data_IF_560678241413
#
_entry.id   IF_560678241413
#
_cell.length_a   1.000
_cell.length_b   1.000
_cell.length_c   1.000
_cell.angle_alpha   90.00
_cell.angle_beta   90.00
_cell.angle_gamma   90.00
#
_symmetry.space_group_name_H-M   'P 1'
#
loop_
_entity.id
_entity.type
_entity.pdbx_description
1 polymer ?
#
# COMPACT_ATOMS: atom_id res chain seq x y z
N UNK A 1 -7.35 21.74 4.56
CA UNK A 1 -7.61 20.80 5.77
C UNK A 1 -7.59 19.13 5.33
N UNK A 2 -6.99 18.38 5.90
CA UNK A 2 -6.96 16.76 5.73
C UNK A 2 -8.45 16.39 5.60
N UNK A 3 -8.90 15.92 5.16
CA UNK A 3 -10.55 15.11 5.09
C UNK A 3 -10.38 13.61 6.05
N UNK A 4 -10.83 13.82 7.12
CA UNK A 4 -10.76 12.57 7.94
C UNK A 4 -11.78 11.64 7.60
N UNK A 5 -11.48 10.52 7.32
CA UNK A 5 -12.42 9.36 7.22
C UNK A 5 -13.65 10.08 7.87
N UNK A 6 -13.15 9.56 9.64
CA UNK A 6 -14.52 9.74 10.78
C UNK A 6 -15.18 10.72 10.84
N UNK A 7 -14.56 12.06 10.65
CA UNK A 7 -15.29 13.22 10.90
C UNK A 7 -16.21 13.50 9.40
N UNK A 8 -15.63 13.35 8.52
CA UNK A 8 -16.58 13.55 7.35
C UNK A 8 -17.66 12.36 7.07
N UNK A 9 -17.76 11.20 7.59
CA UNK A 9 -18.44 10.14 7.79
C UNK A 9 -19.70 11.07 8.83
N UNK A 10 -19.09 11.31 10.04
CA UNK A 10 -20.38 11.85 11.27
C UNK A 10 -21.06 12.96 10.91
N UNK A 11 -20.11 13.87 10.08
CA UNK A 11 -20.74 15.66 9.22
C UNK A 11 -21.73 15.03 8.77
N UNK A 12 -21.63 14.06 7.62
CA UNK A 12 -22.97 13.35 6.77
C UNK A 12 -24.14 12.76 7.65
N UNK A 13 -23.51 11.97 8.44
CA UNK A 13 -24.61 10.92 9.27
C UNK A 13 -25.24 12.21 10.02
N UNK A 14 -24.95 13.61 11.15
CA UNK A 14 -25.57 14.19 11.84
C UNK A 14 -26.29 15.55 10.82
N UNK A 15 -26.37 15.39 9.34
CA UNK A 15 -27.21 16.19 8.48
C UNK A 15 -26.01 17.46 8.03
N UNK A 16 -24.89 17.96 8.81
CA UNK A 16 -24.18 19.10 8.75
C UNK A 16 -23.72 19.36 6.95
N UNK A 17 -23.47 18.43 6.41
CA UNK A 17 -23.36 18.45 5.02
C UNK A 17 -23.95 17.15 4.26
N UNK A 18 -23.69 17.08 2.89
CA UNK A 18 -24.26 16.23 2.03
C UNK A 18 -23.43 15.43 1.33
N UNK A 19 -23.78 13.85 1.01
CA UNK A 19 -23.06 13.18 0.69
C UNK A 19 -23.20 13.10 -0.86
N UNK A 20 -24.16 13.70 -1.08
CA UNK A 20 -24.08 13.94 -2.86
C UNK A 20 -23.07 15.42 -3.17
N UNK A 21 -23.33 16.48 -2.04
CA UNK A 21 -22.40 17.41 -2.06
C UNK A 21 -20.64 17.00 -1.98
N UNK A 22 -20.16 15.98 -0.99
CA UNK A 22 -18.83 15.70 -1.02
C UNK A 22 -18.07 15.11 -1.74
N UNK A 23 -19.32 13.81 -2.53
CA UNK A 23 -18.67 13.41 -4.04
C UNK A 23 -18.74 14.41 -4.65
N UNK A 24 -19.76 15.08 -5.75
CA UNK A 24 -19.45 15.81 -6.50
C UNK A 24 -18.09 16.70 -6.20
N UNK A 25 -18.01 17.55 -5.22
CA UNK A 25 -16.92 18.24 -4.89
C UNK A 25 -15.45 17.22 -5.01
N UNK A 26 -15.48 16.07 -4.21
CA UNK A 26 -14.28 15.05 -4.65
C UNK A 26 -14.47 14.77 -6.27
N UNK A 27 -15.49 14.59 -6.67
CA UNK A 27 -15.10 14.30 -8.27
C UNK A 27 -14.50 15.57 -9.50
N UNK A 28 -14.97 17.04 -9.11
CA UNK A 28 -14.15 18.04 -9.40
C UNK A 28 -12.71 18.26 -9.37
N UNK A 29 -12.50 18.13 -8.01
CA UNK A 29 -11.33 18.26 -7.79
C UNK A 29 -10.36 17.01 -8.11
N UNK A 30 -10.80 15.64 -8.12
CA UNK A 30 -9.83 14.79 -9.36
C UNK A 30 -10.02 15.11 -10.79
N UNK A 31 -10.76 15.83 -11.25
CA UNK A 31 -11.16 16.15 -12.52
C UNK A 31 -9.85 17.20 -12.73
N UNK A 32 -9.69 18.16 -11.63
CA UNK A 32 -8.47 19.66 -12.06
C UNK A 32 -7.35 19.19 -11.74
N UNK A 33 -7.06 18.09 -11.55
CA UNK A 33 -6.14 17.80 -10.40
C UNK A 33 -5.08 16.53 -11.40
N UNK A 34 -5.98 15.70 -11.84
CA UNK A 34 -5.74 14.06 -12.14
C UNK A 34 -4.74 14.29 -13.66
N UNK A 35 -4.77 15.58 -14.46
CA UNK A 35 -4.07 15.43 -15.53
C UNK A 35 -2.27 16.07 -15.03
N UNK A 36 -2.27 16.36 -13.93
CA UNK A 36 -0.65 16.61 -13.24
C UNK A 36 -0.18 16.00 -12.57
N UNK A 37 -1.25 15.16 -11.87
CA UNK A 37 -0.65 13.69 -10.81
C UNK A 37 -0.70 12.75 -11.65
N UNK A 38 -1.89 12.43 -13.00
CA UNK A 38 -2.30 11.12 -13.21
C UNK A 38 -2.03 9.88 -12.47
N UNK A 39 -3.09 9.92 -11.00
CA UNK A 39 -3.29 9.31 -10.35
C UNK A 39 -4.63 8.27 -10.68
N UNK A 40 -5.45 9.21 -11.22
CA UNK A 40 -6.83 7.98 -12.10
C UNK A 40 -6.45 7.73 -13.32
N UNK A 41 -7.03 6.31 -13.35
CA UNK A 41 -7.24 5.58 -15.21
C UNK A 41 -9.01 6.32 -15.57
N UNK A 42 -9.51 5.73 -14.31
CA UNK A 42 -10.94 5.77 -14.13
C UNK A 42 -12.00 6.23 -13.32
N UNK A 43 -13.03 7.77 -13.74
CA UNK A 43 -12.97 8.45 -12.95
C UNK A 43 -14.67 8.17 -13.16
N UNK A 44 -15.43 7.67 -12.07
CA UNK A 44 -16.90 6.65 -11.87
C UNK A 44 -18.16 7.61 -11.87
N UNK A 45 -18.58 8.54 -12.42
CA UNK A 45 -19.20 10.11 -12.02
C UNK A 45 -20.66 9.15 -12.31
N UNK A 46 -21.35 8.30 -13.17
CA UNK A 46 -22.49 8.35 -12.77
C UNK A 46 -23.09 7.69 -11.40
N UNK A 47 -21.90 6.51 -11.22
CA UNK A 47 -21.86 5.47 -10.32
C UNK A 47 -21.72 6.45 -8.77
N UNK A 48 -21.03 6.72 -8.52
CA UNK A 48 -20.56 7.95 -7.18
C UNK A 48 -21.74 9.09 -6.72
N UNK A 49 -22.25 9.52 -7.82
CA UNK A 49 -23.72 10.59 -7.54
C UNK A 49 -24.66 9.50 -7.60
N UNK A 50 -25.16 8.84 -8.28
CA UNK A 50 -25.81 7.57 -7.89
C UNK A 50 -25.76 7.33 -6.35
N UNK A 51 -24.91 6.78 -6.11
CA UNK A 51 -24.93 5.92 -4.69
C UNK A 51 -24.87 7.27 -3.47
N UNK A 52 -24.02 8.07 -3.79
CA UNK A 52 -24.00 9.29 -2.72
C UNK A 52 -25.70 10.09 -2.41
N UNK A 53 -26.19 9.87 -3.66
CA UNK A 53 -27.69 10.28 -3.88
C UNK A 53 -28.68 9.10 -2.70
N UNK A 54 -28.74 7.82 -2.82
CA UNK A 54 -28.92 7.04 -2.03
C UNK A 54 -28.67 7.26 -0.92
N UNK A 55 -27.00 7.67 -0.35
CA UNK A 55 -27.03 7.74 0.73
C UNK A 55 -28.21 8.84 1.53
N UNK A 56 -28.25 9.87 0.94
CA UNK A 56 -28.95 11.01 1.32
C UNK A 56 -30.18 10.82 1.39
N UNK A 57 -31.03 9.96 0.57
CA UNK A 57 -31.88 9.78 0.91
C UNK A 57 -32.33 8.87 1.89
N UNK A 58 -31.81 7.60 2.14
CA UNK A 58 -31.30 6.96 3.63
C UNK A 58 -31.50 7.59 4.83
N UNK A 59 -30.64 8.68 4.81
CA UNK A 59 -30.67 9.50 5.83
C UNK A 59 -31.83 10.42 5.98
N UNK A 60 -32.44 10.85 4.64
CA UNK A 60 -33.39 11.69 4.79
C UNK A 60 -34.94 10.92 5.69
N UNK A 61 -34.58 9.61 5.24
CA UNK A 61 -35.65 8.38 5.85
C UNK A 61 -35.44 7.97 7.09
N UNK A 62 -34.76 8.17 7.71
CA UNK A 62 -33.95 7.80 8.99
C UNK A 62 -33.43 6.26 9.03
N UNK A 63 -33.41 5.61 7.76
CA UNK A 63 -33.20 4.62 7.56
C UNK A 63 -31.49 4.47 7.75
N UNK A 64 -30.62 3.21 9.04
CA UNK A 64 -29.62 3.03 9.07
C UNK A 64 -28.65 3.23 7.44
N UNK A 65 -27.81 4.02 8.21
CA UNK A 65 -26.47 4.14 6.95
C UNK A 65 -25.15 3.57 7.40
N UNK A 66 -24.55 3.36 6.71
CA UNK A 66 -22.90 2.72 7.13
C UNK A 66 -22.25 3.74 7.56
N UNK A 67 -20.60 3.19 8.97
CA UNK A 67 -19.96 3.54 9.58
C UNK A 67 -19.33 4.98 8.78
N UNK A 68 -19.07 4.67 7.34
CA UNK A 68 -18.14 5.33 6.59
C UNK A 68 -19.39 6.13 5.12
N UNK A 69 -20.30 6.43 5.79
CA UNK A 69 -21.69 7.12 4.82
C UNK A 69 -21.02 8.16 4.31
N UNK A 70 -21.09 7.84 2.69
CA UNK A 70 -20.74 9.06 1.90
C UNK A 70 -19.49 9.42 1.89
N UNK A 71 -18.74 8.67 2.78
CA UNK A 71 -17.05 8.70 2.45
C UNK A 71 -16.21 8.01 1.33
N UNK A 72 -15.57 8.65 -0.10
CA UNK A 72 -15.35 8.96 -1.12
C UNK A 72 -14.27 8.20 -0.65
N UNK A 73 -13.61 6.77 -1.60
CA UNK A 73 -12.56 6.13 -1.82
C UNK A 73 -12.08 5.76 -3.35
N UNK A 74 -10.74 5.76 -3.73
CA UNK A 74 -10.83 5.03 -4.79
C UNK A 74 -9.94 3.66 -4.37
N UNK A 75 -9.79 2.64 -5.61
CA UNK A 75 -9.16 1.76 -5.42
C UNK A 75 -8.23 1.43 -6.73
N UNK A 76 -6.67 0.80 -6.39
CA UNK A 76 -6.05 0.25 -7.37
C UNK A 76 -6.70 -0.85 -8.75
N UNK A 77 -6.76 -0.25 -10.04
CA UNK A 77 -7.19 -0.54 -11.21
C UNK A 77 -6.59 -1.91 -11.17
N UNK A 78 -6.27 -2.76 -10.32
CA UNK A 78 -6.77 -4.44 -10.18
C UNK A 78 -7.73 -4.75 -9.96
N UNK A 79 -8.06 -4.14 -9.21
CA UNK A 79 -9.51 -4.59 -8.55
C UNK A 79 -10.67 -4.85 -9.91
N UNK A 80 -11.31 -5.53 -9.61
CA UNK A 80 -12.79 -5.65 -10.41
C UNK A 80 -13.58 -4.50 -10.08
N UNK A 81 -14.03 -3.95 -11.41
CA UNK A 81 -15.19 -2.76 -10.87
C UNK A 81 -16.30 -3.22 -11.62
N UNK A 82 -17.80 -3.17 -11.45
CA UNK A 82 -18.89 -4.04 -12.11
C UNK A 82 -18.85 -3.04 -13.38
N UNK A 83 -19.20 -3.26 -14.60
CA UNK A 83 -19.20 -2.94 -15.89
C UNK A 83 -17.74 -2.17 -16.10
N UNK A 84 -17.05 -2.17 -15.40
CA UNK A 84 -15.06 -2.02 -15.66
C UNK A 84 -14.66 -2.76 -16.49
N UNK A 85 -13.53 -2.37 -17.61
CA UNK A 85 -12.84 -3.54 -17.24
C UNK A 85 -10.88 -3.66 -16.68
N UNK A 86 -11.01 -4.50 -16.28
CA UNK A 86 -9.99 -4.19 -14.78
C UNK A 86 -8.46 -4.33 -15.89
N UNK A 87 -7.80 -2.76 -15.82
CA UNK A 87 -6.79 -3.03 -16.51
C UNK A 87 -5.56 -3.55 -16.01
N UNK A 88 -5.32 -3.56 -14.80
CA UNK A 88 -4.16 -3.71 -13.84
C UNK A 88 -3.10 -3.27 -14.46
N UNK A 89 -2.97 -2.07 -15.27
CA UNK A 89 -2.06 -1.19 -15.27
C UNK A 89 -1.38 -1.40 -17.34
N UNK A 90 -1.95 -2.43 -17.83
CA UNK A 90 -1.63 -3.08 -19.05
C UNK A 90 -2.62 -2.89 -19.97
N UNK A 91 -2.29 -2.14 -20.89
CA UNK A 91 -2.67 -2.35 -22.48
C UNK A 91 -3.69 -3.25 -22.87
N UNK A 92 -3.07 -4.66 -22.66
CA UNK A 92 -2.80 -6.20 -22.66
C UNK A 92 -4.54 -6.34 -22.51
N UNK A 93 -5.10 -5.81 -21.41
CA UNK A 93 -6.57 -6.35 -20.94
C UNK A 93 -7.67 -5.37 -21.33
N UNK A 94 -7.04 -4.18 -22.15
CA UNK A 94 -8.04 -3.12 -22.37
C UNK A 94 -9.70 -4.82 -23.47
N UNK A 95 -8.72 -5.06 -23.69
CA UNK A 95 -9.24 -6.54 -24.88
C UNK A 95 -10.52 -7.17 -23.60
N UNK A 96 -10.44 -7.45 -22.57
CA UNK A 96 -11.06 -8.14 -21.63
C UNK A 96 -12.40 -7.19 -21.70
N UNK A 97 -13.52 -8.40 -21.35
CA UNK A 97 -14.76 -7.95 -21.07
C UNK A 97 -14.85 -7.62 -19.72
N UNK A 98 -15.64 -6.12 -19.34
CA UNK A 98 -15.61 -5.78 -18.25
C UNK A 98 -16.41 -6.71 -17.10
N UNK A 99 -15.63 -6.32 -15.89
CA UNK A 99 -16.11 -7.25 -14.35
C UNK A 99 -17.49 -7.16 -14.52
N UNK A 100 -17.97 -8.35 -14.22
CA UNK A 100 -19.35 -8.72 -14.12
C UNK A 100 -20.30 -8.46 -12.42
N UNK A 101 -18.93 -8.24 -11.49
CA UNK A 101 -19.79 -7.98 -10.07
C UNK A 101 -17.85 -7.30 -9.56
N UNK A 102 -18.42 -6.15 -8.38
CA UNK A 102 -16.80 -5.70 -8.00
C UNK A 102 -16.36 -6.65 -6.93
N UNK A 103 -14.95 -6.65 -6.65
CA UNK A 103 -14.17 -7.44 -5.61
C UNK A 103 -14.68 -6.92 -4.93
N UNK A 104 -14.76 -8.28 -3.63
CA UNK A 104 -15.80 -8.35 -2.43
C UNK A 104 -14.84 -6.78 -1.41
N UNK A 105 -13.98 -6.60 -1.58
CA UNK A 105 -13.05 -5.51 -0.74
C UNK A 105 -13.74 -3.95 -1.20
N UNK A 106 -14.34 -4.25 -2.42
CA UNK A 106 -15.13 -2.64 -2.71
C UNK A 106 -16.86 -2.79 -1.68
N UNK A 107 -17.15 -4.33 -2.28
CA UNK A 107 -18.41 -4.58 -1.63
C UNK A 107 -18.20 -4.28 -0.52
N UNK A 108 -17.40 -4.71 0.81
CA UNK A 108 -17.12 -4.39 1.88
C UNK A 108 -17.02 -2.47 2.45
N UNK A 109 -16.47 -2.00 1.51
CA UNK A 109 -17.01 -1.07 1.69
C UNK A 109 -17.81 0.13 1.64
N UNK A 110 -18.17 -0.46 0.31
CA UNK A 110 -19.81 0.32 -0.17
C UNK A 110 -21.01 0.18 0.88
N UNK A 111 -20.73 -1.56 1.59
CA UNK A 111 -21.74 -1.99 2.04
C UNK A 111 -21.44 -1.52 3.90
N UNK A 112 -20.06 -0.86 4.32
CA UNK A 112 -20.11 0.40 5.17
C UNK A 112 -20.39 1.87 5.01
N UNK A 113 -20.67 2.20 3.91
CA UNK A 113 -21.16 3.10 3.20
C UNK A 113 -20.17 4.16 2.27
N UNK A 114 -19.64 3.79 1.93
CA UNK A 114 -18.37 4.80 1.50
C UNK A 114 -18.72 4.20 0.00
N UNK A 115 -18.34 5.22 -0.71
CA UNK A 115 -18.86 5.72 -1.89
C UNK A 115 -17.32 5.91 -2.95
N UNK A 116 -17.59 5.04 -4.02
CA UNK A 116 -16.02 4.77 -5.32
C UNK A 116 -16.57 5.56 -5.95
N UNK A 117 -15.17 6.18 -6.14
CA UNK A 117 -15.15 7.48 -7.00
C UNK A 117 -13.99 7.12 -8.27
N UNK A 118 -13.48 6.08 -8.30
CA UNK A 118 -12.62 5.73 -9.27
C UNK A 118 -11.61 4.57 -9.17
N UNK A 119 -10.78 4.14 -10.86
CA UNK A 119 -9.73 3.32 -9.97
C UNK A 119 -8.27 4.16 -10.59
N UNK A 120 -7.08 3.83 -9.68
CA UNK A 120 -6.06 4.53 -9.79
C UNK A 120 -5.01 3.47 -10.24
N UNK A 121 -4.03 4.48 -11.22
CA UNK A 121 -3.04 4.28 -11.60
C UNK A 121 -2.28 3.51 -10.99
N UNK A 122 -1.01 2.40 -11.75
CA UNK A 122 -0.25 1.40 -11.10
C UNK A 122 0.80 1.16 -12.33
N UNK A 123 1.94 0.09 -11.38
CA UNK A 123 2.94 -0.52 -12.54
C UNK A 123 2.04 -1.54 -13.09
N UNK A 124 2.81 -1.77 -14.73
CA UNK A 124 1.60 -3.08 -15.12
C UNK A 124 1.91 -4.44 -14.43
N UNK A 125 0.84 -4.98 -14.62
CA UNK A 125 0.58 -6.08 -13.20
C UNK A 125 1.21 -6.40 -12.54
N UNK A 126 1.12 -4.94 -11.50
CA UNK A 126 1.82 -4.41 -10.17
C UNK A 126 3.35 -5.11 -10.01
N UNK A 127 3.74 -5.34 -11.21
CA UNK A 127 5.23 -5.31 -11.23
C UNK A 127 6.53 -4.82 -10.68
N UNK A 128 6.26 -3.59 -10.08
CA UNK A 128 7.01 -2.11 -10.24
C UNK A 128 6.92 -1.34 -8.91
N UNK A 129 8.02 -0.63 -7.99
CA UNK A 129 7.81 0.13 -7.36
C UNK A 129 7.84 1.42 -7.65
N UNK A 130 7.65 2.22 -8.74
CA UNK A 130 7.69 3.40 -8.87
C UNK A 130 6.67 4.23 -9.54
N UNK A 131 5.52 2.97 -10.41
CA UNK A 131 4.24 3.87 -11.39
C UNK A 131 4.72 4.73 -12.28
N UNK A 132 5.80 4.25 -13.12
CA UNK A 132 6.18 5.00 -14.63
C UNK A 132 5.55 3.52 -15.42
N UNK A 133 4.39 4.08 -15.46
CA UNK A 133 3.51 3.06 -16.85
C UNK A 133 3.87 3.36 -17.88
N UNK A 134 4.20 2.62 -18.80
CA UNK A 134 4.45 3.12 -20.04
C UNK A 134 3.32 3.21 -21.32
N UNK A 135 1.99 2.82 -20.44
CA UNK A 135 0.66 2.64 -21.01
C UNK A 135 -0.55 3.54 -21.15
N UNK A 136 -0.30 4.07 -19.77
CA UNK A 136 -1.21 5.18 -18.85
C UNK A 136 -0.20 6.26 -18.00
N UNK A 137 1.16 6.29 -18.49
CA UNK A 137 2.21 7.07 -18.03
C UNK A 137 2.36 6.97 -16.29
N UNK A 138 3.31 8.14 -15.98
CA UNK A 138 3.86 7.87 -15.07
C UNK A 138 2.88 8.96 -13.67
N UNK A 139 2.73 8.17 -12.60
CA UNK A 139 2.28 9.03 -11.18
C UNK A 139 3.23 9.97 -11.04
N UNK A 140 2.64 10.92 -10.67
CA UNK A 140 4.05 12.26 -10.23
C UNK A 140 3.61 12.27 -8.38
N UNK A 141 4.41 12.57 -7.89
CA UNK A 141 4.57 12.26 -6.50
C UNK A 141 3.76 13.23 -5.65
N UNK A 142 2.55 13.81 -5.01
CA UNK A 142 2.34 15.27 -4.90
C UNK A 142 3.14 16.08 -3.99
N UNK A 143 3.81 15.33 -3.07
CA UNK A 143 5.11 16.05 -2.90
C UNK A 143 5.81 16.88 -3.51
N UNK A 144 6.30 16.41 -4.48
CA UNK A 144 7.39 16.77 -5.87
C UNK A 144 7.01 15.95 -6.92
N UNK A 145 6.30 16.91 -7.45
CA UNK A 145 5.83 16.30 -9.19
C UNK A 145 7.27 15.66 -9.77
N UNK A 146 8.49 16.47 -9.18
CA UNK A 146 9.35 15.65 -10.24
C UNK A 146 9.83 14.27 -9.73
N UNK A 147 9.05 13.79 -9.09
CA UNK A 147 9.49 12.56 -7.87
C UNK A 147 8.26 11.62 -8.39
N UNK A 148 8.93 9.84 -8.61
CA UNK A 148 7.80 8.76 -8.65
C UNK A 148 6.98 8.69 -6.74
N UNK A 149 5.73 8.30 -7.25
CA UNK A 149 4.60 8.26 -5.92
C UNK A 149 5.28 7.13 -5.61
N UNK A 150 5.90 6.20 -5.82
CA UNK A 150 6.54 4.79 -5.82
C UNK A 150 5.39 4.07 -6.03
N UNK A 151 5.61 2.74 -5.94
CA UNK A 151 4.84 1.54 -6.24
C UNK A 151 4.49 0.50 -5.95
N UNK A 152 3.98 -0.87 -6.51
CA UNK A 152 3.08 -0.53 -7.89
C UNK A 152 1.49 0.26 -7.52
N UNK A 153 1.38 0.21 -6.29
CA UNK A 153 -0.26 1.31 -5.85
C UNK A 153 0.42 3.02 -5.90
N UNK A 154 0.94 3.41 -6.61
CA UNK A 154 1.34 4.80 -6.67
C UNK A 154 0.02 5.77 -7.01
N UNK A 155 -0.82 5.48 -7.61
CA UNK A 155 -1.75 5.94 -7.97
C UNK A 155 -2.72 6.61 -7.11
N UNK A 156 -2.52 5.33 -5.46
CA UNK A 156 -3.46 5.04 -4.63
C UNK A 156 -3.11 6.09 -3.94
N UNK A 157 -1.59 5.80 -3.69
CA UNK A 157 -0.99 6.87 -2.18
C UNK A 157 -0.91 8.13 -2.56
N UNK A 158 -0.75 8.53 -4.09
CA UNK A 158 -1.19 9.79 -4.24
C UNK A 158 -2.29 10.30 -4.73
N UNK A 159 -3.38 10.03 -4.83
CA UNK A 159 -4.69 9.91 -4.48
C UNK A 159 -5.20 10.77 -3.26
N UNK A 160 -4.12 10.08 -2.00
CA UNK A 160 -4.39 9.97 -1.02
C UNK A 160 -3.51 11.34 -0.47
N UNK A 161 -2.40 11.61 -0.66
CA UNK A 161 -1.38 12.44 -0.78
C UNK A 161 -1.63 13.65 -0.81
N UNK A 162 -2.96 13.99 -1.99
CA UNK A 162 -2.98 14.92 -2.45
C UNK A 162 -4.51 15.25 -2.11
N UNK A 163 -5.20 15.05 -0.89
CA UNK A 163 -6.08 14.89 -0.60
C UNK A 163 -7.44 14.61 -1.83
N UNK A 164 -7.72 13.90 -2.34
CA UNK A 164 -8.41 13.46 -3.47
C UNK A 164 -9.72 12.64 -2.56
N UNK A 165 -8.89 11.60 -2.06
CA UNK A 165 -9.89 10.87 -1.30
C UNK A 165 -8.74 10.70 0.27
N UNK A 166 -9.98 10.30 1.20
CA UNK A 166 -9.49 9.96 2.58
C UNK A 166 -9.10 8.73 2.81
N UNK A 167 -9.39 7.72 1.64
CA UNK A 167 -8.96 6.11 1.76
C UNK A 167 -8.99 5.73 0.20
N UNK A 168 -8.11 5.14 -0.07
CA UNK A 168 -7.72 4.23 -1.18
C UNK A 168 -7.26 2.35 -0.93
N UNK A 169 -7.65 1.62 -1.65
CA UNK A 169 -7.46 0.62 -1.88
C UNK A 169 -6.17 0.44 -2.51
N UNK A 170 -4.63 -0.55 -2.35
CA UNK A 170 -3.64 -1.13 -3.06
C UNK A 170 -3.98 -2.44 -2.65
N UNK A 171 -2.43 -2.72 -3.66
CA UNK A 171 -2.03 -4.34 -3.03
C UNK A 171 -0.66 -4.11 -2.62
N UNK A 172 -0.46 -5.45 -2.21
CA UNK A 172 1.15 -5.62 -1.94
C UNK A 172 1.72 -7.16 -2.00
N UNK A 173 2.53 -7.28 -2.85
CA UNK A 173 2.87 -8.18 -2.93
C UNK A 173 4.38 -8.44 -2.52
N UNK A 174 5.18 -7.16 -2.52
CA UNK A 174 6.55 -7.42 -2.03
C UNK A 174 7.30 -5.89 -1.33
N UNK A 175 5.68 -4.95 -1.14
CA UNK A 175 6.00 -3.59 -0.78
C UNK A 175 5.20 -2.92 -1.04
N UNK A 176 4.54 -2.98 -2.61
CA UNK A 176 3.49 -2.23 -2.95
C UNK A 176 2.02 -1.23 -2.25
N UNK A 177 2.21 -1.62 -1.46
CA UNK A 177 1.23 -0.39 -0.09
C UNK A 177 2.21 0.24 0.09
N UNK A 178 3.42 -0.39 0.75
CA UNK A 178 4.49 0.34 2.05
C UNK A 178 5.50 1.28 1.02
N UNK A 179 5.70 0.88 0.18
CA UNK A 179 6.92 1.89 -0.49
C UNK A 179 6.27 2.75 -1.38
N UNK A 180 4.46 2.97 -1.91
CA UNK A 180 4.34 4.37 -2.10
C UNK A 180 3.77 4.90 -0.91
N UNK A 181 3.48 4.53 -0.23
CA UNK A 181 3.07 4.72 1.00
C UNK A 181 4.56 6.06 1.42
N UNK A 182 5.70 5.57 1.75
CA UNK A 182 6.60 6.17 2.27
C UNK A 182 7.11 7.26 1.17
N UNK A 183 6.73 6.74 -0.14
CA UNK A 183 7.17 7.47 -0.86
C UNK A 183 6.39 9.21 -0.76
N UNK A 184 5.17 9.03 -0.46
CA UNK A 184 3.90 10.25 -0.76
C UNK A 184 3.48 10.79 0.59
N UNK A 185 4.41 9.88 1.85
CA UNK A 185 3.87 10.96 2.80
C UNK A 185 2.81 10.33 3.73
N UNK A 186 2.23 9.14 3.11
CA UNK A 186 0.88 8.79 3.98
C UNK A 186 0.91 7.20 4.73
N UNK A 187 -0.27 6.95 4.92
CA UNK A 187 -0.04 5.61 6.21
C UNK A 187 -0.55 4.79 4.95
N UNK A 188 -0.10 3.11 5.40
CA UNK A 188 -0.41 2.57 4.02
C UNK A 188 -0.24 0.82 5.64
N UNK A 189 -0.93 0.29 4.92
CA UNK A 189 -1.41 -1.13 5.99
C UNK A 189 -1.17 -2.13 4.93
N UNK A 190 -0.15 -2.94 5.07
CA UNK A 190 -0.54 -4.42 4.09
C UNK A 190 -1.07 -5.33 5.31
N UNK A 191 -2.24 -6.25 5.69
CA UNK A 191 -2.75 -7.06 6.59
C UNK A 191 -2.19 -8.47 6.54
N UNK A 192 -1.70 -9.28 7.74
CA UNK A 192 -1.45 -10.53 7.41
C UNK A 192 -2.55 -11.06 6.08
N UNK A 193 -1.37 -11.97 5.59
CA UNK A 193 -2.14 -13.34 4.40
C UNK A 193 -2.95 -13.80 4.18
N UNK A 194 -4.29 -13.27 3.62
CA UNK A 194 -5.27 -13.97 3.64
C UNK A 194 -6.39 -13.42 4.71
N UNK A 195 -6.24 -12.16 5.35
CA UNK A 195 -7.06 -11.63 6.10
C UNK A 195 -8.37 -10.63 5.47
N UNK A 196 -7.85 -9.75 4.48
CA UNK A 196 -8.76 -9.73 3.51
C UNK A 196 -8.90 -10.64 2.02
N UNK A 197 -9.95 -10.46 1.91
CA UNK A 197 -10.61 -11.38 0.47
C UNK A 197 -9.66 -11.13 -0.87
N UNK A 198 -9.56 -11.80 -1.49
CA UNK A 198 -8.47 -11.55 -2.99
C UNK A 198 -9.57 -11.89 -4.10
N UNK A 199 -10.75 -11.95 -3.83
CA UNK A 199 -11.64 -12.42 -4.36
C UNK A 199 -12.12 -11.10 -5.85
N UNK A 200 -12.11 -10.90 -7.20
CA UNK A 200 -11.98 -10.01 -7.65
C UNK A 200 -10.59 -9.02 -7.81
N UNK A 201 -9.92 -9.60 -7.64
CA UNK A 201 -8.24 -8.91 -7.63
C UNK A 201 -7.68 -9.99 -9.32
N UNK A 202 -7.33 -8.81 -10.16
CA UNK A 202 -6.74 -9.24 -11.14
C UNK A 202 -4.79 -9.69 -10.53
N UNK A 203 -5.10 -10.98 -10.01
CA UNK A 203 -3.51 -11.42 -8.97
C UNK A 203 -1.88 -11.11 -10.02
N UNK A 204 -1.22 -10.68 -9.67
CA UNK A 204 0.27 -10.91 -9.62
C UNK A 204 1.08 -11.90 -9.41
N UNK A 205 1.24 -12.29 -7.94
CA UNK A 205 1.88 -13.47 -6.85
C UNK A 205 0.84 -14.00 -6.51
N UNK A 206 -0.10 -15.17 -6.73
CA UNK A 206 -0.74 -16.19 -5.96
C UNK A 206 -0.34 -16.01 -4.75
N UNK A 207 0.76 -16.49 -4.18
CA UNK A 207 1.01 -16.64 -2.91
C UNK A 207 1.71 -15.33 -2.07
N UNK A 208 1.49 -14.46 -2.63
CA UNK A 208 2.27 -13.17 -1.85
C UNK A 208 1.31 -12.06 -1.82
N UNK A 209 0.41 -11.88 -2.36
CA UNK A 209 -0.47 -10.88 -3.26
C UNK A 209 -1.39 -10.43 -1.68
N UNK A 210 -1.51 -9.19 -1.37
CA UNK A 210 -2.17 -8.98 0.02
C UNK A 210 -3.04 -7.76 -0.79
N UNK A 211 -4.51 -7.64 -0.46
CA UNK A 211 -5.14 -6.29 -0.36
C UNK A 211 -4.50 -5.23 0.41
N UNK A 212 -4.51 -4.25 0.38
CA UNK A 212 -3.81 -3.44 1.77
C UNK A 212 -4.77 -2.07 1.65
N UNK A 213 -4.25 -0.83 2.48
CA UNK A 213 -4.70 0.21 2.29
C UNK A 213 -4.15 1.14 2.45
N UNK A 214 -4.61 2.84 2.32
CA UNK A 214 -3.93 3.77 2.34
C UNK A 214 -4.91 4.82 3.12
N UNK A 215 -4.43 5.70 4.02
CA UNK A 215 -5.06 7.04 4.69
C UNK A 215 -3.84 8.01 4.86
N UNK A 216 -4.46 8.99 5.39
CA UNK A 216 -3.76 10.06 5.64
C UNK A 216 -2.91 9.82 7.11
N UNK A 217 -4.00 9.34 8.28
CA UNK A 217 -3.50 9.13 9.31
C UNK A 217 -3.59 8.07 9.72
N UNK A 218 -3.26 7.74 11.57
CA UNK A 218 -3.23 6.28 11.75
C UNK A 218 -5.00 5.85 12.51
N UNK A 219 -5.75 7.43 13.09
CA UNK A 219 -7.09 7.13 13.31
C UNK A 219 -8.03 6.19 12.46
N UNK A 220 -7.72 7.02 11.36
CA UNK A 220 -8.36 6.48 9.90
C UNK A 220 -8.53 5.26 9.38
N UNK A 221 -7.01 5.09 9.65
CA UNK A 221 -6.70 3.39 8.74
C UNK A 221 -6.64 2.64 9.89
N UNK A 222 -7.31 2.65 11.32
CA UNK A 222 -7.84 1.82 12.09
C UNK A 222 -9.52 1.74 11.84
N UNK A 223 -9.99 3.27 11.49
CA UNK A 223 -11.27 2.40 11.39
C UNK A 223 -11.72 2.14 10.14
N UNK A 224 -10.81 2.41 8.52
CA UNK A 224 -10.99 1.22 7.54
C UNK A 224 -10.71 0.38 8.25
N UNK A 225 -9.67 -0.10 9.13
CA UNK A 225 -9.13 -1.70 9.38
C UNK A 225 -10.27 -2.32 9.96
N UNK A 226 -11.19 -1.54 10.94
CA UNK A 226 -12.10 -2.26 11.83
C UNK A 226 -12.98 -2.59 11.09
N UNK A 227 -13.41 -2.48 10.15
CA UNK A 227 -14.60 -2.99 9.00
C UNK A 227 -13.84 -4.29 8.01
N UNK A 228 -13.30 -4.73 8.28
CA UNK A 228 -12.48 -5.88 7.16
C UNK A 228 -12.19 -6.98 8.59
N UNK A 229 -11.82 -5.94 10.00
CA UNK A 229 -11.30 -6.99 11.09
C UNK A 229 -12.72 -7.53 11.76
N UNK A 230 -13.60 -7.70 11.01
CA UNK A 230 -15.01 -7.65 11.93
C UNK A 230 -15.18 -7.93 13.02
N UNK A 231 -14.98 -6.69 14.29
CA UNK A 231 -14.58 -6.51 15.44
C UNK A 231 -13.35 -7.27 16.64
N UNK A 232 -12.34 -7.26 15.80
CA UNK A 232 -11.12 -7.97 16.27
C UNK A 232 -9.93 -7.12 16.52
N UNK A 233 -10.61 -5.51 17.01
CA UNK A 233 -9.86 -4.54 17.10
C UNK A 233 -10.02 -5.24 18.75
N UNK A 234 -9.23 -5.56 19.64
CA UNK A 234 -9.17 -6.12 20.87
C UNK A 234 -8.73 -5.24 21.78
N UNK A 235 -7.78 -4.36 21.33
CA UNK A 235 -7.48 -3.33 22.07
C UNK A 235 -7.10 -1.55 22.31
N UNK A 236 -7.11 -1.27 23.33
CA UNK A 236 -7.46 0.50 22.82
C UNK A 236 -6.06 0.69 22.21
N UNK A 237 -6.40 2.03 21.22
CA UNK A 237 -5.06 2.02 20.52
C UNK A 237 -4.24 3.03 21.63
N UNK A 238 -3.97 2.76 23.00
CA UNK A 238 -3.72 3.91 23.65
C UNK A 238 -2.83 3.26 24.56
N UNK A 239 -1.11 4.13 24.21
CA UNK A 239 0.05 3.64 25.61
C UNK A 239 0.79 2.41 24.69
N UNK A 240 1.62 2.20 24.80
CA UNK A 240 2.57 1.20 24.70
C UNK A 240 3.17 0.40 25.98
N UNK A 241 2.58 0.56 27.09
CA UNK A 241 2.79 -0.54 27.96
C UNK A 241 2.23 -2.08 27.69
N UNK A 242 3.42 -2.79 28.22
CA UNK A 242 3.56 -4.24 28.12
C UNK A 242 3.67 -4.71 26.49
N UNK A 243 3.97 -3.93 25.88
CA UNK A 243 4.47 -3.65 24.12
C UNK A 243 6.48 -3.82 24.47
N UNK A 244 6.60 -5.07 23.52
CA UNK A 244 8.08 -5.06 23.52
C UNK A 244 8.20 -4.67 22.38
N UNK A 245 9.18 -3.49 22.00
CA UNK A 245 9.35 -3.25 21.14
C UNK A 245 11.01 -3.43 20.46
N UNK A 246 11.42 -3.83 19.11
CA UNK A 246 12.55 -4.28 19.02
C UNK A 246 13.11 -3.06 17.64
N UNK A 247 14.00 -3.32 17.65
CA UNK A 247 14.35 -1.99 16.32
C UNK A 247 15.64 -3.29 15.43
N UNK A 248 15.21 -3.59 14.63
CA UNK A 248 16.14 -4.65 13.46
C UNK A 248 17.15 -3.87 13.32
N UNK A 249 18.45 -4.50 13.40
CA UNK A 249 19.58 -4.24 13.27
C UNK A 249 20.17 -4.96 11.79
N UNK A 250 21.64 -4.76 11.28
CA UNK A 250 22.31 -5.73 10.34
C UNK A 250 21.97 -5.35 9.01
N UNK A 251 21.06 -6.14 8.31
CA UNK A 251 20.82 -6.23 7.05
C UNK A 251 19.88 -4.56 6.70
N UNK A 252 18.68 -4.11 7.92
CA UNK A 252 18.22 -3.03 7.94
C UNK A 252 18.74 -1.74 8.40
N UNK A 253 20.43 -1.82 8.54
CA UNK A 253 20.73 -0.85 9.01
C UNK A 253 22.03 -0.43 7.96
N UNK A 254 22.16 -0.93 6.54
CA UNK A 254 22.75 -1.13 5.75
C UNK A 254 22.40 -0.86 4.43
N UNK A 255 22.63 -0.26 3.21
CA UNK A 255 22.21 -0.30 2.25
C UNK A 255 20.98 0.47 2.15
N UNK A 256 21.41 1.66 2.57
CA UNK A 256 20.27 2.69 2.80
C UNK A 256 20.80 3.96 2.91
N UNK A 257 20.40 5.22 2.48
CA UNK A 257 21.08 6.74 2.88
C UNK A 257 20.87 6.86 4.08
N UNK A 258 21.98 7.61 4.35
CA UNK A 258 21.81 7.55 6.12
C UNK A 258 21.19 8.49 6.98
N UNK A 259 20.72 9.25 6.58
CA UNK A 259 19.47 9.65 6.75
C UNK A 259 18.21 8.94 7.25
N UNK A 260 17.99 7.73 6.38
CA UNK A 260 16.80 6.96 6.59
C UNK A 260 17.31 6.36 7.96
N UNK A 261 18.67 5.64 7.89
CA UNK A 261 18.80 4.62 8.91
C UNK A 261 19.06 6.11 10.57
N UNK A 262 19.27 7.10 10.53
CA UNK A 262 19.59 7.74 11.36
C UNK A 262 17.66 8.60 12.01
N UNK A 263 16.98 8.86 11.08
CA UNK A 263 15.43 8.87 11.55
C UNK A 263 14.95 7.96 12.45
N UNK A 264 15.03 6.65 11.14
CA UNK A 264 14.54 5.64 12.54
C UNK A 264 15.16 5.17 13.54
N UNK A 265 16.27 5.11 13.82
CA UNK A 265 17.30 5.23 14.92
C UNK A 265 16.59 6.10 16.04
N UNK A 266 16.56 7.23 15.83
CA UNK A 266 16.42 8.21 16.61
C UNK A 266 14.44 8.41 17.34
N UNK A 267 13.89 7.37 16.38
CA UNK A 267 12.48 7.21 16.57
C UNK A 267 12.27 6.00 18.07
N UNK A 268 13.18 5.35 17.43
CA UNK A 268 13.19 3.87 18.53
C UNK A 268 13.77 4.65 19.40
N UNK A 269 14.95 5.00 19.44
CA UNK A 269 15.78 5.65 21.23
C UNK A 269 14.37 6.63 21.70
N UNK A 270 13.97 7.24 20.86
CA UNK A 270 12.85 8.13 21.28
C UNK A 270 11.85 7.33 22.80
N UNK A 271 11.50 6.10 21.74
CA UNK A 271 10.52 5.72 22.49
C UNK A 271 10.98 4.73 23.73
N UNK A 272 12.37 4.77 23.79
CA UNK A 272 13.18 3.66 24.67
C UNK A 272 13.51 2.41 24.23
N UNK A 273 13.72 2.27 23.00
CA UNK A 273 13.56 1.15 22.69
C UNK A 273 15.35 0.86 22.22
N UNK A 274 15.57 0.02 23.26
CA UNK A 274 16.62 -0.38 23.78
C UNK A 274 17.21 -1.86 22.96
N UNK A 275 16.07 -2.75 22.83
CA UNK A 275 16.50 -3.81 21.99
C UNK A 275 16.71 -4.03 20.69
N UNK A 276 17.96 -4.57 20.18
CA UNK A 276 18.51 -4.58 18.98
C UNK A 276 17.84 -6.30 18.63
N UNK A 277 17.72 -6.41 17.42
CA UNK A 277 17.28 -8.05 16.67
C UNK A 277 18.06 -8.14 15.81
N UNK A 278 18.72 -8.88 15.70
CA UNK A 278 18.90 -9.38 13.74
C UNK A 278 18.22 -10.39 13.65
N UNK A 279 17.69 -10.21 12.13
CA UNK A 279 16.94 -11.39 11.39
C UNK A 279 17.76 -12.45 11.07
N UNK A 280 17.77 -13.34 11.11
CA UNK A 280 18.78 -14.14 9.89
C UNK A 280 18.43 -14.08 8.72
N UNK A 281 19.25 -14.45 8.52
CA UNK A 281 19.49 -14.87 6.55
C UNK A 281 18.56 -14.02 5.67
N UNK A 282 18.20 -13.00 5.94
CA UNK A 282 17.46 -12.00 5.44
C UNK A 282 17.49 -11.15 4.23
N UNK A 283 19.16 -11.52 3.95
CA UNK A 283 19.20 -10.94 2.38
C UNK A 283 18.76 -12.23 1.50
N UNK A 284 19.10 -13.57 1.82
CA UNK A 284 18.79 -14.99 0.67
C UNK A 284 17.03 -14.82 1.30
N UNK A 285 16.15 -14.15 2.01
CA UNK A 285 14.62 -14.62 1.82
C UNK A 285 14.29 -13.45 1.05
N UNK A 286 14.69 -12.31 0.99
CA UNK A 286 14.91 -11.44 -0.33
C UNK A 286 14.99 -11.83 -1.41
N UNK A 287 16.04 -12.29 -1.67
CA UNK A 287 16.44 -13.33 -2.93
C UNK A 287 14.93 -14.68 -3.72
N UNK A 288 14.62 -15.38 -2.28
CA UNK A 288 13.64 -16.37 -2.59
C UNK A 288 12.85 -15.48 -2.70
N UNK A 289 12.23 -14.31 -2.68
CA UNK A 289 10.92 -13.84 -2.51
C UNK A 289 10.66 -13.46 -4.29
N UNK A 290 12.15 -12.69 -4.67
CA UNK A 290 12.38 -12.32 -5.96
C UNK A 290 12.38 -13.98 -6.84
N UNK A 291 12.54 -14.87 -6.79
CA UNK A 291 12.54 -16.14 -7.73
C UNK A 291 11.10 -16.61 -7.19
N UNK A 292 10.33 -16.64 -5.86
CA UNK A 292 8.77 -17.38 -6.10
C UNK A 292 7.76 -15.94 -6.79
N UNK A 293 8.35 -14.42 -6.95
CA UNK A 293 7.59 -13.69 -7.45
C UNK A 293 7.82 -13.86 -9.02
N UNK A 294 8.91 -13.63 -9.45
CA UNK A 294 9.33 -13.88 -10.56
C UNK A 294 8.97 -15.63 -11.68
N UNK A 295 8.89 -16.51 -10.82
CA UNK A 295 8.23 -17.75 -11.22
C UNK A 295 6.80 -17.97 -11.30
N UNK A 296 5.81 -17.06 -10.53
CA UNK A 296 4.72 -17.12 -10.31
C UNK A 296 3.68 -16.26 -11.04
N UNK A 297 4.62 -15.08 -11.74
CA UNK A 297 4.48 -14.28 -12.03
C UNK A 297 4.23 -14.23 -13.63
N UNK A 298 5.57 -14.70 -14.45
CA UNK A 298 5.54 -15.54 -15.87
C UNK A 298 4.77 -16.66 -15.72
N UNK A 299 4.57 -17.56 -14.91
CA UNK A 299 3.62 -18.62 -14.93
C UNK A 299 1.86 -18.06 -15.39
N UNK A 300 2.01 -17.27 -14.75
CA UNK A 300 0.24 -16.90 -15.36
C UNK A 300 0.13 -15.59 -16.23
N UNK A 301 1.23 -15.39 -16.69
CA UNK A 301 1.46 -14.52 -18.00
C UNK A 301 1.95 -14.81 -19.64
N UNK A 302 2.42 -16.55 -18.97
CA UNK A 302 2.87 -17.05 -19.85
C UNK A 302 2.59 -17.24 -21.38
N UNK A 303 0.99 -17.47 -21.70
CA UNK A 303 -0.05 -17.44 -22.74
C UNK A 303 0.34 -16.25 -23.38
N UNK A 304 0.14 -14.76 -22.67
CA UNK A 304 0.16 -13.80 -23.36
C UNK A 304 1.98 -13.18 -23.69
N UNK A 305 2.94 -14.29 -23.02
CA UNK A 305 4.44 -13.36 -23.49
C UNK A 305 4.72 -14.33 -24.72
N UNK A 306 3.74 -15.27 -25.10
CA UNK A 306 3.73 -16.55 -25.88
C UNK A 306 3.07 -15.38 -27.55
N UNK A 307 2.22 -14.64 -27.60
CA UNK A 307 1.58 -14.31 -27.99
C UNK A 307 1.03 -12.35 -28.32
N UNK A 308 1.74 -11.87 -27.28
CA UNK A 308 1.56 -10.61 -26.85
C UNK A 308 2.94 -10.14 -26.81
N UNK A 309 3.70 -10.39 -26.73
CA UNK A 309 5.30 -9.92 -26.27
C UNK A 309 5.08 -8.18 -26.00
N UNK A 310 4.62 -8.25 -27.57
CA UNK A 310 5.27 -6.09 -27.80
C UNK A 310 4.26 -5.37 -26.90
N UNK A 311 3.57 -5.97 -26.53
CA UNK A 311 2.56 -5.07 -26.36
C UNK A 311 2.58 -4.70 -24.21
N UNK A 312 3.28 -5.91 -24.11
CA UNK A 312 3.61 -5.15 -22.35
C UNK A 312 4.87 -4.05 -22.05
N UNK A 313 4.59 -3.41 -21.36
CA UNK A 313 5.65 -2.70 -20.56
C UNK A 313 7.36 -3.37 -20.74
N UNK A 314 7.96 -2.19 -21.66
CA UNK A 314 9.06 -3.25 -21.33
C UNK A 314 9.93 -3.03 -20.08
N UNK A 315 9.80 -2.62 -19.03
CA UNK A 315 10.40 -2.77 -17.61
C UNK A 315 9.66 -3.71 -16.92
N UNK A 316 8.98 -4.70 -17.58
CA UNK A 316 8.31 -5.71 -16.97
C UNK A 316 8.01 -6.76 -17.76
N UNK A 317 8.25 -6.94 -19.02
CA UNK A 317 7.82 -7.61 -20.00
C UNK A 317 9.64 -9.05 -19.60
N UNK A 318 10.61 -8.11 -20.08
CA UNK A 318 12.24 -8.48 -19.95
C UNK A 318 12.02 -9.05 -18.28
N UNK A 319 11.63 -9.25 -17.32
CA UNK A 319 11.42 -9.97 -15.58
C UNK A 319 10.66 -10.90 -16.26
N UNK A 320 9.58 -10.53 -16.45
CA UNK A 320 8.05 -11.58 -16.91
C UNK A 320 9.12 -12.95 -17.87
N UNK A 321 9.58 -12.46 -18.93
CA UNK A 321 9.98 -13.53 -19.49
C UNK A 321 11.92 -13.94 -18.87
N UNK A 322 12.58 -13.59 -17.97
CA UNK A 322 13.68 -14.30 -17.18
C UNK A 322 12.56 -15.02 -15.86
N UNK A 323 11.48 -14.92 -15.54
CA UNK A 323 10.62 -15.71 -14.46
C UNK A 323 10.26 -17.04 -15.23
N UNK A 324 9.86 -16.99 -16.80
CA UNK A 324 9.61 -18.15 -17.38
C UNK A 324 10.93 -19.36 -17.24
N UNK A 325 12.17 -18.66 -17.24
CA UNK A 325 13.19 -19.51 -17.58
C UNK A 325 13.69 -20.15 -16.35
N UNK A 326 13.50 -19.80 -14.82
CA UNK A 326 13.49 -20.43 -13.81
C UNK A 326 13.12 -21.81 -13.69
N UNK A 327 14.52 -22.18 -13.25
CA UNK A 327 14.35 -23.68 -13.15
C UNK A 327 13.43 -24.03 -11.74
N UNK A 328 12.03 -24.93 -11.96
CA UNK A 328 11.15 -25.27 -10.80
C UNK A 328 11.96 -25.90 -9.67
N UNK A 329 13.05 -26.08 -9.98
CA UNK A 329 14.31 -26.75 -8.54
C UNK A 329 14.73 -25.46 -7.62
N UNK A 330 14.63 -24.01 -8.06
CA UNK A 330 15.23 -22.67 -7.33
C UNK A 330 13.97 -22.47 -6.85
N UNK A 331 12.50 -22.65 -7.57
CA UNK A 331 11.09 -22.12 -6.95
C UNK A 331 10.68 -23.46 -5.67
N UNK A 332 10.82 -24.16 -5.81
CA UNK A 332 11.05 -25.17 -4.82
C UNK A 332 11.79 -25.33 -3.46
N UNK A 333 13.45 -25.02 -3.78
CA UNK A 333 14.06 -24.34 -2.82
C UNK A 333 13.89 -23.33 -2.09
N UNK A 334 13.36 -21.88 -2.92
CA UNK A 334 12.44 -20.83 -2.78
C UNK A 334 11.94 -20.82 -1.17
N UNK A 335 10.80 -21.94 -1.66
CA UNK A 335 9.41 -22.63 -1.21
C UNK A 335 10.31 -23.10 0.21
N UNK A 336 10.36 -23.90 0.42
CA UNK A 336 11.65 -24.50 1.52
C UNK A 336 12.02 -23.98 2.63
N UNK A 337 12.78 -22.54 1.89
CA UNK A 337 13.48 -21.77 2.47
C UNK A 337 12.64 -20.62 3.12
N UNK A 338 11.35 -20.28 2.12
CA UNK A 338 9.95 -19.44 2.74
C UNK A 338 9.90 -19.86 4.13
N UNK A 339 9.29 -21.12 4.57
CA UNK A 339 8.83 -21.93 5.39
C UNK A 339 10.03 -21.82 6.59
N UNK A 340 11.09 -22.45 6.32
CA UNK A 340 12.41 -22.11 7.44
C UNK A 340 12.31 -20.63 7.53
N UNK A 341 12.24 -19.52 6.94
CA UNK A 341 12.60 -18.25 7.74
C UNK A 341 11.20 -17.70 8.43
N UNK A 342 9.98 -18.40 7.70
CA UNK A 342 8.87 -17.75 8.58
C UNK A 342 8.91 -18.42 10.05
N UNK A 343 9.67 -19.63 10.05
CA UNK A 343 10.00 -20.52 11.57
C UNK A 343 10.75 -19.56 12.03
N UNK A 344 12.00 -18.66 11.99
CA UNK A 344 12.69 -18.27 12.44
C UNK A 344 12.19 -16.83 12.85
N UNK A 345 11.31 -15.88 12.50
CA UNK A 345 10.61 -14.86 12.50
C UNK A 345 9.39 -15.14 13.78
N UNK A 346 8.89 -16.35 13.59
CA UNK A 346 8.27 -17.09 14.73
C UNK A 346 8.77 -17.03 15.86
N UNK A 347 9.85 -17.40 15.94
CA UNK A 347 10.91 -17.60 17.29
C UNK A 347 11.18 -16.48 17.90
N UNK A 348 11.44 -15.22 17.01
CA UNK A 348 11.81 -13.80 17.20
C UNK A 348 10.42 -12.91 17.80
N UNK A 349 9.70 -13.18 17.13
CA UNK A 349 8.07 -12.99 17.76
C UNK A 349 7.85 -13.79 19.62
N UNK A 350 8.31 -14.74 19.33
CA UNK A 350 8.09 -15.07 20.92
C UNK A 350 8.59 -14.23 22.18
N UNK A 351 9.83 -13.59 21.81
CA UNK A 351 10.48 -12.75 22.20
C UNK A 351 9.86 -10.84 22.56
N UNK A 352 9.53 -10.55 21.04
CA UNK A 352 9.07 -9.40 21.24
C UNK A 352 8.12 -9.31 20.40
N UNK A 353 7.06 -8.02 20.55
CA UNK A 353 5.54 -7.53 19.77
C UNK A 353 5.94 -7.32 18.58
N UNK A 354 6.51 -6.12 18.67
CA UNK A 354 6.79 -4.90 17.32
C UNK A 354 8.11 -5.02 16.86
N UNK A 355 8.90 -4.93 15.86
CA UNK A 355 9.74 -4.75 15.27
C UNK A 355 10.09 -3.48 14.35
N UNK A 356 10.37 -2.32 14.35
CA UNK A 356 10.76 -1.25 12.95
C UNK A 356 11.98 -1.65 12.69
N UNK A 357 11.54 -1.26 11.65
CA UNK A 357 12.67 -1.06 10.35
C UNK A 357 12.37 0.07 9.55
N UNK A 358 13.58 0.67 8.50
CA UNK A 358 12.88 1.71 7.50
C UNK A 358 11.90 0.90 6.45
N UNK A 359 11.28 1.89 5.72
CA UNK A 359 10.22 1.27 4.71
C UNK A 359 11.12 1.64 4.01
N UNK A 360 11.57 2.08 2.80
CA UNK A 360 12.42 2.16 2.02
C UNK A 360 13.84 2.57 2.46
N UNK A 361 14.68 2.56 0.90
CA UNK A 361 16.37 2.58 1.79
C UNK A 361 16.27 4.24 1.22
N UNK A 362 15.90 5.10 0.56
CA UNK A 362 16.13 6.55 0.39
C UNK A 362 14.49 7.69 0.17
N UNK A 363 15.24 8.63 -0.09
CA UNK A 363 13.34 9.22 -0.45
C UNK A 363 13.52 9.24 -1.79
N UNK A 364 11.48 9.60 -2.09
CA UNK A 364 11.08 8.84 -3.94
C UNK A 364 11.98 9.69 -4.52
N UNK A 365 12.78 8.73 -5.40
CA UNK A 365 13.24 8.96 -6.06
C UNK A 365 12.93 9.89 -7.61
N UNK A 366 13.81 10.62 -8.28
CA UNK A 366 13.22 11.48 -9.77
C UNK A 366 12.73 10.63 -10.12
N UNK A 367 11.56 11.24 -11.27
CA UNK A 367 11.26 10.66 -12.29
C UNK A 367 12.22 10.58 -13.38
N UNK A 368 11.70 9.13 -14.00
CA UNK A 368 12.54 8.56 -15.15
C UNK A 368 14.25 8.38 -15.30
N UNK A 369 14.55 8.10 -13.60
CA UNK A 369 15.57 7.83 -13.04
C UNK A 369 15.95 6.33 -12.92
N UNK A 370 16.66 5.63 -13.47
CA UNK A 370 16.94 4.21 -13.83
C UNK A 370 18.11 3.89 -12.30
N UNK A 371 18.51 4.40 -11.94
CA UNK A 371 19.69 4.13 -11.23
C UNK A 371 20.09 5.30 -10.22
N UNK A 372 20.23 4.55 -8.98
CA UNK A 372 20.97 5.83 -7.79
C UNK A 372 21.47 5.37 -7.42
N UNK A 373 22.71 6.49 -6.37
CA UNK A 373 23.62 6.08 -6.06
C UNK A 373 22.97 5.55 -4.19
N UNK A 374 22.78 4.80 -3.41
CA UNK A 374 22.57 4.49 -2.03
C UNK A 374 23.69 3.80 -1.80
N UNK A 375 23.59 4.01 0.17
CA UNK A 375 25.12 3.62 0.46
C UNK A 375 26.35 3.43 -0.55
N UNK A 376 26.87 4.39 -1.07
CA UNK A 376 28.37 4.79 -1.47
C UNK A 376 27.93 3.42 -3.12
N UNK A 377 26.76 2.78 -3.44
CA UNK A 377 26.89 1.81 -4.29
C UNK A 377 25.81 2.42 -5.22
N UNK A 378 26.12 2.07 -6.60
CA UNK A 378 25.66 2.52 -7.63
C UNK A 378 24.43 1.03 -7.55
N UNK A 379 22.47 1.60 -7.62
CA UNK A 379 21.97 0.39 -7.64
C UNK A 379 20.83 1.02 -8.60
N UNK A 380 20.40 -0.14 -9.01
CA UNK A 380 18.77 0.19 -9.68
C UNK A 380 17.74 0.56 -8.98
N UNK A 381 16.76 1.35 -9.45
CA UNK A 381 15.78 1.94 -8.23
C UNK A 381 14.52 0.93 -8.40
N UNK A 382 14.17 0.62 -9.62
CA UNK A 382 13.14 -0.44 -9.45
C UNK A 382 12.76 -1.31 -8.68
N UNK A 383 13.97 -2.60 -8.65
CA UNK A 383 14.38 -3.70 -7.51
C UNK A 383 14.83 -3.53 -6.67
N UNK A 384 15.13 -2.00 -6.14
CA UNK A 384 15.62 -1.81 -4.97
C UNK A 384 14.90 -1.03 -3.36
N UNK A 385 13.72 -0.33 -4.20
CA UNK A 385 13.08 0.57 -3.04
C UNK A 385 12.56 -0.37 -2.38
N UNK A 386 12.20 -1.90 -3.21
CA UNK A 386 11.51 -2.69 -2.22
C UNK A 386 12.10 -3.64 -1.30
N UNK A 387 13.54 -3.64 -0.99
CA UNK A 387 14.34 -3.93 -0.55
C UNK A 387 14.28 -4.37 1.11
N UNK A 388 13.53 -3.51 1.63
CA UNK A 388 13.76 -3.78 3.47
C UNK A 388 12.14 -4.36 3.80
N UNK A 389 10.87 -4.08 2.74
CA UNK A 389 9.58 -4.75 2.49
C UNK A 389 9.15 -6.07 2.18
N UNK A 390 10.35 -6.81 1.21
CA UNK A 390 9.86 -7.90 1.06
C UNK A 390 10.28 -8.73 2.03
N UNK A 391 11.20 -8.90 2.61
CA UNK A 391 11.31 -9.90 3.50
C UNK A 391 10.15 -10.25 4.20
N UNK A 392 9.31 -9.88 4.92
CA UNK A 392 8.33 -9.59 5.65
C UNK A 392 6.75 -9.92 4.34
N UNK A 393 6.70 -9.38 3.49
CA UNK A 393 5.82 -9.92 2.29
C UNK A 393 6.13 -11.47 2.12
N UNK A 394 7.08 -11.61 2.22
CA UNK A 394 7.39 -13.00 2.12
C UNK A 394 6.82 -14.33 2.72
N UNK A 395 6.83 -13.96 3.91
CA UNK A 395 5.87 -14.90 4.95
C UNK A 395 4.74 -14.32 5.31
N UNK A 396 4.29 -13.42 4.68
CA UNK A 396 3.12 -13.00 4.74
C UNK A 396 2.23 -11.98 6.24
N UNK A 397 3.85 -11.55 6.53
CA UNK A 397 3.43 -10.84 7.74
C UNK A 397 2.98 -9.33 8.04
N UNK A 398 2.12 -8.88 8.59
CA UNK A 398 1.48 -8.10 8.80
C UNK A 398 2.53 -7.14 8.99
N UNK A 399 1.66 -5.45 8.28
CA UNK A 399 3.45 -4.63 8.36
C UNK A 399 2.87 -3.35 7.91
N UNK A 400 2.58 -1.96 8.32
CA UNK A 400 1.99 -0.58 8.26
C UNK A 400 3.96 0.33 8.09
N UNK A 401 3.46 1.09 7.12
CA UNK A 401 4.09 2.32 6.88
C UNK A 401 3.83 3.12 7.22
N UNK A 402 4.03 4.26 8.39
CA UNK A 402 4.16 5.26 8.85
C UNK A 402 5.07 6.00 8.25
N UNK A 403 4.77 7.30 8.17
CA UNK A 403 5.16 8.77 7.59
C UNK A 403 5.94 9.19 8.65
N UNK A 404 7.26 10.13 8.21
CA UNK A 404 8.23 10.61 8.86
C UNK A 404 8.36 11.78 8.09
N UNK A 405 6.93 12.80 8.86
CA UNK A 405 7.02 13.82 7.73
C UNK A 405 8.27 14.53 8.28
N UNK A 406 8.58 15.20 7.16
CA UNK A 406 10.11 16.49 7.93
C UNK A 406 9.53 17.86 7.21
N UNK A 407 9.75 19.09 7.71
CA UNK A 407 9.59 20.14 7.34
C UNK A 407 10.29 20.73 6.14
N UNK A 408 10.05 21.29 4.90
CA UNK A 408 10.15 21.25 3.60
C UNK A 408 11.42 20.44 3.31
N UNK A 409 10.86 19.16 3.53
CA UNK A 409 11.88 18.09 3.06
C UNK A 409 10.65 16.66 2.12
N UNK A 410 11.34 16.18 1.44
CA UNK A 410 10.61 14.39 0.97
C UNK A 410 10.28 13.48 2.52
N UNK A 411 9.59 13.03 2.36
CA UNK A 411 8.71 12.30 3.70
C UNK A 411 9.86 10.56 3.35
N UNK A 412 10.56 10.65 5.03
CA UNK A 412 10.42 9.35 5.13
C UNK A 412 9.60 7.86 5.54
N UNK A 413 9.63 6.91 5.69
CA UNK A 413 9.00 5.35 5.82
C UNK A 413 9.47 4.77 7.30
N UNK A 414 9.00 5.00 8.28
CA UNK A 414 8.72 3.93 9.53
C UNK A 414 8.29 2.72 8.97
N UNK A 415 8.57 1.69 9.10
CA UNK A 415 8.27 0.26 8.88
C UNK A 415 7.63 -0.46 10.29
N UNK A 416 6.09 -0.50 10.59
CA UNK A 416 5.95 -1.37 11.85
C UNK A 416 5.65 -2.72 11.41
N UNK A 417 5.97 -3.65 11.94
CA UNK A 417 5.89 -4.82 11.98
C UNK A 417 5.30 -5.94 13.02
N UNK A 418 4.34 -6.71 12.86
CA UNK A 418 3.92 -7.88 13.91
C UNK A 418 3.97 -8.32 13.48
N UNK A 419 3.62 -9.78 14.57
CA UNK A 419 3.29 -11.33 14.25
C UNK A 419 2.25 -11.40 13.24
N UNK A 420 1.45 -12.53 12.62
CA UNK A 420 0.60 -12.77 12.12
C UNK A 420 -0.88 -12.40 12.90
N UNK A 421 -2.15 -11.84 12.36
CA UNK A 421 -3.35 -11.10 13.22
C UNK A 421 -2.97 -10.16 14.65
N UNK A 422 -1.76 -9.36 13.65
CA UNK A 422 -2.06 -8.62 15.27
C UNK A 422 -1.71 -6.85 14.49
N UNK A 423 -2.58 -6.83 13.73
CA UNK A 423 -2.70 -5.40 13.03
C UNK A 423 -3.32 -4.89 13.87
N UNK A 424 -3.82 -4.87 15.20
CA UNK A 424 -4.44 -4.10 16.63
C UNK A 424 -3.00 -3.60 16.94
N UNK A 425 -2.21 -4.45 17.43
CA UNK A 425 -1.30 -4.04 18.18
C UNK A 425 0.07 -3.01 16.95
N UNK A 426 0.05 -3.15 15.82
CA UNK A 426 0.64 -2.27 14.44
C UNK A 426 0.02 -0.91 14.99
N UNK A 427 -1.28 -0.83 14.88
CA UNK A 427 -1.99 0.59 14.58
C UNK A 427 -2.11 0.75 16.29
N UNK A 428 -1.99 0.21 17.45
CA UNK A 428 -2.01 1.12 18.22
C UNK A 428 -0.43 1.79 18.89
N UNK A 429 1.05 0.97 18.25
CA UNK A 429 1.99 1.19 18.21
C UNK A 429 1.95 2.70 16.71
N UNK A 430 1.50 2.60 16.02
CA UNK A 430 1.87 3.61 15.37
C UNK A 430 0.85 4.76 15.61
N UNK A 431 -0.34 5.06 16.27
CA UNK A 431 -0.78 5.71 17.16
C UNK A 431 -0.08 6.74 18.15
N UNK A 432 0.68 6.01 18.53
CA UNK A 432 1.45 6.69 19.85
C UNK A 432 2.49 7.35 19.40
N UNK A 433 2.92 6.73 17.78
CA UNK A 433 4.27 7.14 17.04
C UNK A 433 3.88 8.51 16.12
N UNK A 434 2.72 8.39 15.76
CA UNK A 434 2.27 9.52 15.06
C UNK A 434 2.17 10.40 15.68
N UNK A 435 1.20 10.67 16.79
CA UNK A 435 1.34 12.02 18.16
C UNK A 435 2.69 11.91 18.37
N UNK A 436 3.31 11.23 18.89
CA UNK A 436 4.64 12.14 19.02
C UNK A 436 5.32 12.68 17.90
N UNK A 437 5.37 12.05 16.60
CA UNK A 437 5.77 13.03 15.60
C UNK A 437 4.90 13.92 15.20
N UNK A 438 4.30 14.34 15.52
CA UNK A 438 3.63 15.57 15.20
C UNK A 438 3.90 16.33 16.68
N UNK A 439 3.96 15.45 17.73
CA UNK A 439 4.46 16.64 18.65
C UNK A 439 5.75 17.40 18.63
N UNK A 440 7.07 17.25 17.94
CA UNK A 440 7.98 17.41 17.79
C UNK A 440 8.04 18.65 16.51
N UNK A 441 8.55 19.64 16.80
CA UNK A 441 8.37 21.29 16.63
C UNK A 441 9.71 20.97 14.83
N UNK A 442 9.05 20.97 14.20
CA UNK A 442 9.67 20.67 12.88
C UNK A 442 11.05 21.34 13.10
N UNK A 443 11.98 20.98 13.14
CA UNK A 443 13.82 21.63 13.24
C UNK A 443 14.26 21.63 11.31
#
# INVERSE_FOLDING_TARGET
MTISVCNLARSIQNRQTRALEVISQTLAEIEAKNPHLNCFTDILHPRALAQAQKIDLAIANGEPVGVLAGVPFAVKNLFDIEGIVTLAGSKINRDHPAAGQDAIAIQTLEAAGAVLVGATNMDEYAYGFVTENAHYGATANPRDPSRVSGGSSGGSAAAVAANLVPLALGSDTNGSVRVPAACCGVVGLKPTFGRVSRRGLFLFVNSLDHPGFFSDNVADMAAIWGIFAKNTLKAPLNGLEGVKIALADDYFQQGAEPEVIEAVTAIAERLGVTKKITIPETARARAAAYIITASEGANWHLPRLQTRLEDFDPATRDRFLAGALIPSSWYLQAQRFRRWYRDRLREIFSEVDIILTPTIPCIAPPLGVEKMIIDGQELLIRPNLGRFTQPFSFIGLPALSLPIKRSSRLPLGLQIIAAPDREDLILRVARVLEEMLIAIPHQ
#
